data_IF_713370446636
#
_entry.id   IF_713370446636
#
_cell.length_a   1.000
_cell.length_b   1.000
_cell.length_c   1.000
_cell.angle_alpha   90.00
_cell.angle_beta   90.00
_cell.angle_gamma   90.00
#
_symmetry.space_group_name_H-M   'P 1'
#
loop_
_entity.id
_entity.type
_entity.pdbx_description
1 polymer ?
#
# COMPACT_ATOMS: atom_id res chain seq x y z
N UNK A 1 33.41 12.35 5.17
CA UNK A 1 31.62 12.33 5.39
C UNK A 1 31.62 13.47 7.00
N UNK A 2 30.47 14.68 7.12
CA UNK A 2 30.28 15.25 8.25
C UNK A 2 29.39 14.10 8.70
N UNK A 3 29.37 13.94 10.45
CA UNK A 3 28.42 13.15 11.00
C UNK A 3 26.71 13.48 10.70
N UNK A 4 26.93 14.39 10.00
CA UNK A 4 25.17 14.47 9.40
C UNK A 4 25.19 13.80 8.16
N UNK A 5 25.99 13.93 7.56
CA UNK A 5 25.82 13.11 5.78
C UNK A 5 25.82 11.39 6.32
N UNK A 6 26.68 10.82 7.31
CA UNK A 6 26.79 9.70 8.14
C UNK A 6 25.01 9.28 8.31
N UNK A 7 24.71 10.03 9.75
CA UNK A 7 23.44 10.25 9.78
C UNK A 7 22.07 10.00 8.75
N UNK A 8 22.27 11.07 7.84
CA UNK A 8 21.58 10.81 6.59
C UNK A 8 21.37 9.45 5.66
N UNK A 9 22.65 8.99 5.59
CA UNK A 9 22.90 7.89 4.67
C UNK A 9 22.49 6.71 5.61
N UNK A 10 22.80 6.64 6.87
CA UNK A 10 22.22 5.41 7.74
C UNK A 10 20.16 5.49 7.48
N UNK A 11 19.33 6.37 7.70
CA UNK A 11 18.58 7.08 7.48
C UNK A 11 17.92 6.24 6.28
N UNK A 12 18.62 6.87 5.21
CA UNK A 12 18.50 6.32 3.54
C UNK A 12 17.93 5.00 3.25
N UNK A 13 19.19 4.45 3.87
CA UNK A 13 19.79 3.13 3.75
C UNK A 13 18.41 2.34 4.52
N UNK A 14 18.09 3.06 6.17
CA UNK A 14 16.83 2.22 6.93
C UNK A 14 15.49 2.30 5.78
N UNK A 15 15.04 3.48 5.66
CA UNK A 15 14.42 4.06 4.65
C UNK A 15 13.83 2.84 3.29
N UNK A 16 15.02 2.70 2.69
CA UNK A 16 14.94 1.64 1.45
C UNK A 16 14.99 0.61 1.81
N UNK A 17 15.84 -0.54 2.34
CA UNK A 17 15.36 -1.33 3.60
C UNK A 17 14.04 -1.16 4.10
N UNK A 18 13.25 -0.42 4.50
CA UNK A 18 11.72 -0.50 4.86
C UNK A 18 11.15 -0.67 3.78
N UNK A 19 10.92 0.01 2.63
CA UNK A 19 10.39 -0.20 1.41
C UNK A 19 10.66 -1.14 1.00
N UNK A 20 11.61 -2.34 1.07
CA UNK A 20 11.95 -3.26 0.18
C UNK A 20 11.23 -4.62 0.85
N UNK A 21 11.23 -4.53 2.16
CA UNK A 21 10.81 -5.48 3.16
C UNK A 21 8.84 -5.32 3.07
N UNK A 22 8.72 -3.91 2.52
CA UNK A 22 6.99 -3.63 2.56
C UNK A 22 6.57 -4.34 1.31
N UNK A 23 7.31 -4.01 0.50
CA UNK A 23 7.12 -4.83 -1.27
C UNK A 23 6.97 -6.35 -1.37
N UNK A 24 7.68 -6.52 -0.49
CA UNK A 24 7.90 -8.41 -0.20
C UNK A 24 6.67 -8.78 0.53
N UNK A 25 5.93 -7.93 1.63
CA UNK A 25 4.49 -8.32 2.09
C UNK A 25 3.59 -7.73 1.54
N UNK A 26 3.84 -6.77 0.08
CA UNK A 26 2.59 -6.50 -0.39
C UNK A 26 2.30 -7.60 -1.39
N UNK A 27 3.07 -8.43 -2.10
CA UNK A 27 2.97 -9.08 -2.78
C UNK A 27 2.29 -11.24 -2.40
N UNK A 28 2.85 -10.97 -0.97
CA UNK A 28 1.76 -11.92 0.51
C UNK A 28 0.60 -11.45 0.23
N UNK A 29 0.42 -10.42 0.67
CA UNK A 29 -0.86 -9.89 0.35
C UNK A 29 -2.01 -10.24 -0.46
N UNK A 30 -1.04 -9.56 -1.68
CA UNK A 30 -2.58 -9.71 -3.10
C UNK A 30 -2.42 -11.45 -3.16
N UNK A 31 -1.59 -12.20 -2.91
CA UNK A 31 -1.53 -13.77 -3.24
C UNK A 31 -2.37 -14.34 -2.19
N UNK A 32 -2.48 -13.85 -0.53
CA UNK A 32 -4.04 -14.54 0.03
C UNK A 32 -5.14 -14.13 -0.09
N UNK A 33 -5.49 -12.88 -0.87
CA UNK A 33 -6.56 -12.31 -1.11
C UNK A 33 -7.39 -13.03 -2.49
N UNK A 34 -6.56 -13.47 -3.53
CA UNK A 34 -6.78 -14.20 -4.22
C UNK A 34 -6.89 -15.56 -3.93
N UNK A 35 -6.56 -15.93 -3.07
CA UNK A 35 -6.45 -17.61 -2.51
C UNK A 35 -7.89 -17.35 -1.60
N UNK A 36 -8.26 -16.63 -0.98
CA UNK A 36 -9.29 -16.44 0.01
C UNK A 36 -10.34 -15.88 -1.16
N UNK A 37 -10.23 -15.43 -2.28
CA UNK A 37 -11.02 -14.97 -2.84
C UNK A 37 -11.89 -16.13 -3.56
N UNK A 38 -10.71 -17.00 -3.93
CA UNK A 38 -10.96 -18.30 -4.81
C UNK A 38 -11.43 -18.98 -4.06
N UNK A 39 -11.86 -19.60 -2.81
CA UNK A 39 -11.93 -19.88 -1.72
C UNK A 39 -14.02 -20.22 -1.69
N UNK A 40 -13.52 -19.00 -1.40
CA UNK A 40 -15.03 -17.98 -1.03
C UNK A 40 -15.61 -18.24 -2.12
N UNK A 41 -15.17 -18.16 -3.23
CA UNK A 41 -16.02 -17.88 -4.90
C UNK A 41 -16.35 -19.44 -5.06
N UNK A 42 -15.47 -20.74 -5.15
CA UNK A 42 -15.92 -21.68 -5.24
C UNK A 42 -16.85 -22.74 -4.25
N UNK A 43 -16.62 -22.39 -2.71
CA UNK A 43 -17.60 -22.84 -1.71
C UNK A 43 -19.06 -22.03 -1.97
N UNK A 44 -19.04 -20.97 -2.33
CA UNK A 44 -20.51 -20.48 -2.66
C UNK A 44 -21.57 -20.97 -3.54
N UNK A 45 -20.49 -21.24 -4.68
CA UNK A 45 -20.84 -21.65 -6.15
C UNK A 45 -20.98 -23.45 -5.75
N UNK A 46 -20.67 -23.98 -5.23
CA UNK A 46 -20.52 -25.50 -5.18
C UNK A 46 -21.17 -25.69 -3.92
N UNK A 47 -21.78 -24.74 -2.82
CA UNK A 47 -22.50 -25.78 -1.56
C UNK A 47 -23.63 -24.68 -1.41
N UNK A 48 -24.07 -23.79 -2.47
CA UNK A 48 -25.51 -23.07 -2.24
C UNK A 48 -25.59 -22.33 -1.11
N UNK A 49 -24.26 -21.54 -0.88
CA UNK A 49 -24.22 -20.49 0.28
C UNK A 49 -23.71 -19.12 -0.44
N UNK A 50 -24.75 -18.41 -0.88
CA UNK A 50 -24.41 -17.56 -1.46
C UNK A 50 -24.23 -16.03 -0.57
N UNK A 51 -24.23 -16.48 0.83
CA UNK A 51 -23.72 -15.60 2.01
C UNK A 51 -22.68 -15.07 2.08
N UNK A 52 -21.94 -16.56 1.34
CA UNK A 52 -19.95 -16.58 1.29
C UNK A 52 -19.73 -15.73 0.15
N UNK A 53 -20.07 -15.51 -0.89
CA UNK A 53 -19.58 -14.70 -2.22
C UNK A 53 -19.70 -13.11 -1.13
N UNK A 54 -21.02 -12.77 -0.20
CA UNK A 54 -20.85 -11.43 0.09
C UNK A 54 -19.63 -11.68 0.83
N UNK A 55 -19.55 -12.44 1.89
CA UNK A 55 -18.29 -12.62 2.72
C UNK A 55 -16.50 -12.38 2.13
N UNK A 56 -16.64 -13.04 0.81
CA UNK A 56 -15.87 -12.65 -0.35
C UNK A 56 -15.34 -11.25 -0.57
N UNK A 57 -16.69 -10.82 -0.94
CA UNK A 57 -16.41 -9.33 -1.37
C UNK A 57 -16.38 -8.67 -0.15
N UNK A 58 -16.28 -8.44 1.39
CA UNK A 58 -15.78 -7.87 2.06
C UNK A 58 -14.70 -7.77 2.13
N UNK A 59 -14.27 -8.78 2.38
CA UNK A 59 -12.68 -9.75 2.57
C UNK A 59 -11.75 -8.89 1.13
N UNK A 60 -12.25 -9.15 0.00
CA UNK A 60 -11.57 -8.14 -1.19
C UNK A 60 -11.50 -6.98 -0.87
N UNK A 61 -12.33 -5.93 -0.07
CA UNK A 61 -12.63 -4.87 -0.22
C UNK A 61 -11.56 -4.61 1.28
N UNK A 62 -11.54 -5.24 2.14
CA UNK A 62 -10.49 -5.25 3.59
C UNK A 62 -9.09 -5.56 2.72
N UNK A 63 -8.81 -5.86 2.16
CA UNK A 63 -7.34 -6.17 1.17
C UNK A 63 -7.00 -4.96 0.76
N UNK A 64 -7.85 -4.69 -0.77
CA UNK A 64 -8.01 -3.45 -1.40
C UNK A 64 -7.77 -2.01 -0.57
N UNK A 65 -8.49 -2.23 0.79
CA UNK A 65 -8.05 -0.97 1.65
C UNK A 65 -6.63 -0.68 2.11
N UNK A 66 -6.51 -1.90 2.92
CA UNK A 66 -5.17 -2.22 3.18
C UNK A 66 -3.89 -1.97 2.43
N UNK A 67 -4.14 -2.69 0.95
CA UNK A 67 -2.89 -2.07 0.38
C UNK A 67 -3.07 -0.43 -0.02
N UNK A 68 -4.29 -0.29 -0.51
CA UNK A 68 -4.08 1.54 -0.23
C UNK A 68 -3.42 2.50 0.38
N UNK A 69 -3.81 2.43 1.84
CA UNK A 69 -2.68 2.80 2.73
C UNK A 69 -1.60 2.28 3.06
N UNK A 70 -1.16 0.97 2.77
CA UNK A 70 0.02 0.88 2.34
C UNK A 70 1.07 1.30 1.10
N UNK A 71 0.23 1.83 0.34
CA UNK A 71 1.04 2.68 -0.54
C UNK A 71 0.94 4.31 -0.28
N UNK A 72 -0.04 4.60 0.10
CA UNK A 72 0.20 5.93 0.92
C UNK A 72 1.32 6.12 2.11
N UNK A 73 1.91 5.41 2.81
CA UNK A 73 2.97 4.86 3.48
C UNK A 73 3.92 4.87 3.12
N UNK A 74 4.52 3.82 1.54
CA UNK A 74 5.27 4.07 1.05
C UNK A 74 5.46 5.33 0.12
N UNK A 75 4.65 6.36 -0.20
CA UNK A 75 4.68 7.13 -0.99
C UNK A 75 5.31 8.45 0.14
N UNK A 76 5.03 8.83 1.31
CA UNK A 76 5.91 9.47 2.02
C UNK A 76 7.26 9.17 2.49
N UNK A 77 7.39 7.81 2.50
CA UNK A 77 9.03 7.13 2.29
C UNK A 77 9.60 7.72 0.99
N UNK A 78 9.03 7.41 0.23
CA UNK A 78 9.94 7.58 -1.38
C UNK A 78 9.76 9.22 -1.24
N UNK A 79 8.79 10.52 -0.86
CA UNK A 79 9.26 11.59 -0.63
C UNK A 79 10.63 12.32 0.09
N UNK A 80 10.82 11.29 1.29
CA UNK A 80 11.68 11.73 2.01
C UNK A 80 13.28 10.64 1.27
N UNK A 81 13.22 9.89 1.16
CA UNK A 81 14.58 9.53 0.40
C UNK A 81 14.67 10.01 -0.88
N UNK A 82 13.51 11.03 -1.40
CA UNK A 82 14.08 12.21 -2.60
C UNK A 82 14.87 13.50 -1.97
N UNK A 83 14.11 13.83 -1.11
CA UNK A 83 14.73 15.24 -0.34
C UNK A 83 16.59 14.59 0.20
N UNK A 84 16.80 13.23 0.87
CA UNK A 84 18.03 13.41 1.14
C UNK A 84 18.96 13.00 -0.09
N UNK A 85 18.49 12.30 -1.23
CA UNK A 85 19.27 11.90 -2.86
C UNK A 85 19.32 13.56 -3.07
N UNK A 86 18.66 14.45 -2.76
CA UNK A 86 18.54 16.18 -3.31
C UNK A 86 19.61 16.55 -2.36
N UNK A 87 20.09 16.35 -1.51
CA UNK A 87 21.24 16.66 -0.49
C UNK A 87 22.55 16.56 -0.76
N UNK A 88 22.45 15.04 -1.01
CA UNK A 88 23.42 14.64 -1.67
C UNK A 88 23.79 15.14 -3.30
N UNK A 89 23.19 15.11 -4.06
CA UNK A 89 23.38 15.79 -5.17
C UNK A 89 24.16 17.31 -5.23
N UNK A 90 23.71 18.12 -3.84
CA UNK A 90 23.95 19.68 -3.68
C UNK A 90 22.66 20.31 -3.93
N UNK A 91 21.93 19.77 -4.89
CA UNK A 91 20.51 20.54 -4.47
C UNK A 91 20.07 21.49 -3.68
N UNK A 92 20.40 20.39 -2.31
CA UNK A 92 19.85 21.47 -0.73
C UNK A 92 21.04 21.52 0.25
N UNK A 93 20.90 23.20 0.58
CA UNK A 93 21.83 23.17 1.17
C UNK A 93 21.73 22.57 2.16
N UNK A 94 20.76 22.43 3.51
CA UNK A 94 20.72 21.57 4.43
C UNK A 94 19.31 20.66 5.32
N UNK A 95 19.39 19.37 5.57
CA UNK A 95 18.74 18.67 5.73
C UNK A 95 18.90 18.24 7.28
N UNK A 96 17.82 18.22 7.91
CA UNK A 96 18.27 17.50 9.33
C UNK A 96 17.49 16.00 9.23
N UNK A 97 18.52 15.09 9.72
CA UNK A 97 18.14 13.98 10.13
C UNK A 97 17.15 13.35 10.93
N UNK A 98 16.82 11.97 10.98
CA UNK A 98 15.86 11.52 11.65
C UNK A 98 14.27 11.99 11.58
N UNK A 99 13.75 12.48 10.07
CA UNK A 99 12.44 13.43 10.05
C UNK A 99 11.88 12.43 9.63
N UNK A 100 11.69 10.84 9.71
CA UNK A 100 11.28 9.93 8.76
C UNK A 100 9.30 10.18 9.40
N UNK A 101 9.31 9.93 11.11
CA UNK A 101 8.09 10.44 11.75
C UNK A 101 6.96 11.81 10.44
N UNK A 102 8.27 12.61 11.09
CA UNK A 102 7.19 13.77 10.77
C UNK A 102 7.05 13.90 9.21
N UNK A 103 7.97 13.23 8.20
CA UNK A 103 7.66 13.30 7.15
C UNK A 103 6.32 12.31 6.83
N UNK A 104 6.30 11.43 7.16
CA UNK A 104 4.82 10.51 7.47
C UNK A 104 3.48 11.56 7.96
N UNK A 105 3.89 12.06 8.80
CA UNK A 105 2.50 12.95 9.12
C UNK A 105 2.63 14.12 8.63
N UNK A 106 3.49 14.98 7.87
CA UNK A 106 3.18 16.32 6.78
C UNK A 106 2.11 15.18 5.55
N UNK A 107 3.07 14.17 5.24
CA UNK A 107 2.28 13.32 4.11
C UNK A 107 0.56 13.07 4.11
N UNK A 108 0.56 12.70 5.66
CA UNK A 108 -0.94 12.44 5.60
C UNK A 108 -1.73 13.01 5.74
N UNK A 109 -1.16 14.94 6.23
CA UNK A 109 -2.09 15.64 6.66
C UNK A 109 -2.39 16.65 5.62
N UNK A 110 -1.33 16.67 4.18
CA UNK A 110 -1.20 17.04 2.63
C UNK A 110 -2.34 16.52 1.86
N UNK A 111 -2.33 15.10 1.98
CA UNK A 111 -3.10 14.75 1.00
C UNK A 111 -4.79 13.83 1.56
N UNK A 112 -4.37 13.85 2.80
CA UNK A 112 -5.74 13.49 3.40
C UNK A 112 -6.86 12.08 2.71
N UNK A 113 -8.06 12.06 2.32
CA UNK A 113 -8.70 11.19 2.05
C UNK A 113 -8.98 10.79 0.78
N UNK A 114 -8.23 12.40 -0.30
CA UNK A 114 -8.38 12.38 -1.61
C UNK A 114 -7.62 11.67 -2.04
N UNK A 115 -6.04 11.84 -1.50
CA UNK A 115 -5.09 11.07 -1.82
C UNK A 115 -5.15 10.12 -1.22
N UNK A 116 -5.46 9.10 -0.32
CA UNK A 116 -5.45 8.02 -0.35
C UNK A 116 -7.22 7.32 -1.23
N UNK A 117 -8.00 7.84 -1.83
CA UNK A 117 -8.67 7.17 -2.71
C UNK A 117 -8.00 7.06 -4.14
N UNK A 118 -7.13 8.18 -4.51
CA UNK A 118 -6.30 8.59 -5.65
C UNK A 118 -5.60 6.91 -5.79
N UNK A 119 -4.76 7.17 -4.71
CA UNK A 119 -3.90 5.41 -4.44
C UNK A 119 -4.97 4.33 -4.82
N UNK A 120 -5.73 4.63 -4.41
CA UNK A 120 -6.96 3.16 -4.08
C UNK A 120 -7.31 2.93 -5.84
N UNK A 121 -7.66 3.83 -6.24
CA UNK A 121 -7.59 3.84 -8.07
C UNK A 121 -6.70 3.68 -8.82
N UNK A 122 -5.19 3.65 -8.69
CA UNK A 122 -3.70 3.16 -9.23
C UNK A 122 -4.14 1.90 -9.94
N UNK A 123 -4.26 1.08 -10.69
CA UNK A 123 -4.25 0.47 -11.55
C UNK A 123 -3.52 -0.94 -10.69
N UNK A 124 -2.18 -1.18 -10.32
CA UNK A 124 -1.48 -1.83 -9.60
C UNK A 124 -1.95 -2.02 -8.04
N UNK A 125 -3.43 -1.45 -7.73
CA UNK A 125 -3.40 -1.03 -6.07
C UNK A 125 -4.72 -1.70 -6.40
N UNK A 126 -5.68 -1.41 -7.32
CA UNK A 126 -7.19 -1.78 -7.92
C UNK A 126 -6.79 -2.94 -7.97
N UNK A 127 -5.88 -4.13 -8.64
CA UNK A 127 -5.65 -5.13 -9.11
C UNK A 127 -4.94 -6.01 -8.19
N UNK A 128 -4.75 -7.19 -7.56
CA UNK A 128 -6.17 -8.03 -7.88
C UNK A 128 -7.46 -7.40 -7.37
N UNK A 129 -7.53 -6.98 -5.78
CA UNK A 129 -8.38 -6.80 -5.00
C UNK A 129 -10.05 -6.50 -5.87
N UNK A 130 -9.63 -4.89 -5.88
CA UNK A 130 -10.82 -4.29 -6.61
C UNK A 130 -11.75 -5.07 -7.87
N UNK A 131 -11.04 -5.67 -8.87
CA UNK A 131 -11.45 -6.89 -10.37
C UNK A 131 -12.31 -8.05 -9.56
N UNK A 132 -11.57 -8.05 -7.81
CA UNK A 132 -12.23 -9.56 -7.52
C UNK A 132 -13.57 -9.43 -6.66
N UNK A 133 -13.61 -7.86 -6.29
CA UNK A 133 -14.52 -7.54 -5.58
C UNK A 133 -15.63 -7.42 -6.40
N UNK A 134 -15.47 -7.00 -7.75
CA UNK A 134 -16.58 -6.80 -8.87
C UNK A 134 -16.98 -7.82 -9.30
N UNK A 135 -16.02 -8.70 -9.85
CA UNK A 135 -16.56 -10.20 -10.13
C UNK A 135 -17.48 -11.06 -9.20
N UNK A 136 -16.62 -10.72 -7.94
CA UNK A 136 -18.09 -11.79 -6.77
C UNK A 136 -19.31 -10.90 -6.79
N UNK A 137 -19.58 -9.52 -6.70
CA UNK A 137 -20.43 -8.33 -6.52
C UNK A 137 -21.45 -9.00 -7.34
N UNK A 138 -21.06 -9.31 -9.09
CA UNK A 138 -21.54 -9.39 -9.74
C UNK A 138 -22.11 -11.04 -9.97
N UNK A 139 -21.47 -12.41 -9.66
CA UNK A 139 -22.08 -13.39 -8.81
C UNK A 139 -22.92 -13.63 -7.80
N UNK A 140 -22.75 -12.71 -6.95
CA UNK A 140 -23.39 -12.49 -5.69
C UNK A 140 -25.35 -11.83 -5.78
N UNK A 141 -25.33 -10.79 -6.97
CA UNK A 141 -26.23 -10.55 -7.66
C UNK A 141 -27.03 -11.72 -8.61
N UNK A 142 -26.46 -12.22 -9.25
CA UNK A 142 -27.31 -13.53 -9.66
C UNK A 142 -27.58 -14.03 -9.33
N UNK A 143 -26.78 -14.67 -8.68
CA UNK A 143 -27.18 -16.00 -8.09
C UNK A 143 -28.39 -15.73 -7.13
#
# INVERSE_FOLDING_TARGET
MSQREQQLQAEYFHLTGLIDAFDQKSLTIKAWSLTLAGMLAGSGAFFERPALLWVGVLGSLMFWWVEGHWKAFQSAHFARIEKIEAFFRGDIASLAPFQSAASWDHSRHQGGWRELLRILCWRHVFLPHGLIALVLIGTAVWV
#
